data_IF_994511791038
#
_entry.id   IF_994511791038
#
_cell.length_a   1.000
_cell.length_b   1.000
_cell.length_c   1.000
_cell.angle_alpha   90.00
_cell.angle_beta   90.00
_cell.angle_gamma   90.00
#
_symmetry.space_group_name_H-M   'P 1'
#
loop_
_entity.id
_entity.type
_entity.pdbx_description
1 polymer ?
#
# COMPACT_ATOMS: atom_id res chain seq x y z
N UNK A 1 -21.74 6.03 8.16
CA UNK A 1 -22.76 5.68 7.31
C UNK A 1 -21.99 4.50 6.38
N UNK A 2 -22.03 3.44 6.23
CA UNK A 2 -21.10 2.89 4.71
C UNK A 2 -20.82 3.24 3.83
N UNK A 3 -20.21 3.70 3.28
CA UNK A 3 -19.48 4.11 1.89
C UNK A 3 -19.47 2.77 1.34
N UNK A 4 -19.98 2.37 0.77
CA UNK A 4 -19.86 1.16 -0.24
C UNK A 4 -20.66 1.13 -1.45
N UNK A 5 -19.91 0.10 -2.24
CA UNK A 5 -20.49 -0.05 -3.46
C UNK A 5 -19.82 -0.93 -4.82
N UNK A 6 -20.04 -0.60 -5.74
CA UNK A 6 -19.28 -1.48 -7.01
C UNK A 6 -18.42 -0.50 -8.01
N UNK A 7 -17.69 -1.16 -8.44
CA UNK A 7 -16.72 -0.83 -9.83
C UNK A 7 -17.08 -0.12 -10.89
N UNK A 8 -18.33 -0.80 -11.09
CA UNK A 8 -18.97 -0.65 -12.30
C UNK A 8 -19.91 0.24 -12.35
N UNK A 9 -20.32 0.98 -11.33
CA UNK A 9 -21.10 2.50 -10.50
C UNK A 9 -20.50 3.50 -10.75
N UNK A 10 -19.44 3.20 -9.66
CA UNK A 10 -18.67 4.59 -9.07
C UNK A 10 -16.97 4.15 -9.30
N UNK A 11 -16.29 4.96 -10.15
CA UNK A 11 -15.00 5.13 -10.52
C UNK A 11 -14.22 5.18 -8.59
N UNK A 12 -13.07 4.71 -9.14
CA UNK A 12 -12.29 4.54 -7.85
C UNK A 12 -11.75 6.53 -7.15
N UNK A 13 -11.51 6.99 -8.60
CA UNK A 13 -11.05 8.55 -9.03
C UNK A 13 -11.98 9.59 -7.93
N UNK A 14 -13.53 8.95 -8.37
CA UNK A 14 -14.36 9.81 -7.53
C UNK A 14 -14.59 9.17 -6.33
N UNK A 15 -14.78 8.48 -5.92
CA UNK A 15 -14.08 7.48 -4.23
C UNK A 15 -13.03 8.34 -3.38
N UNK A 16 -11.97 8.50 -4.07
CA UNK A 16 -10.66 8.76 -3.50
C UNK A 16 -11.00 10.62 -3.38
N UNK A 17 -11.36 11.38 -4.44
CA UNK A 17 -11.99 12.64 -4.15
C UNK A 17 -12.76 13.15 -3.03
N UNK A 18 -13.35 12.35 -2.69
CA UNK A 18 -14.57 12.38 -2.09
C UNK A 18 -14.38 12.27 -0.54
N UNK A 19 -13.40 11.06 -0.47
CA UNK A 19 -12.80 10.80 0.86
C UNK A 19 -12.27 12.12 1.09
N UNK A 20 -11.19 12.55 -0.04
CA UNK A 20 -9.93 13.40 0.20
C UNK A 20 -11.01 14.90 0.74
N UNK A 21 -11.99 15.31 0.03
CA UNK A 21 -12.60 16.46 0.00
C UNK A 21 -13.35 16.87 1.76
N UNK A 22 -14.01 15.78 1.89
CA UNK A 22 -14.90 15.03 3.30
C UNK A 22 -13.40 15.03 4.48
N UNK A 23 -12.26 15.05 4.45
CA UNK A 23 -11.28 14.55 5.33
C UNK A 23 -11.56 13.67 6.24
N UNK A 24 -11.87 12.20 5.28
CA UNK A 24 -12.22 11.42 6.15
C UNK A 24 -10.87 10.63 6.29
N UNK A 25 -10.99 10.14 7.85
CA UNK A 25 -9.65 9.29 8.51
C UNK A 25 -10.74 7.67 8.14
N UNK A 26 -9.64 6.63 7.68
CA UNK A 26 -10.47 4.76 7.48
C UNK A 26 -9.87 4.13 6.37
N UNK A 27 -10.50 3.10 6.56
CA UNK A 27 -9.67 2.35 5.65
C UNK A 27 -10.66 2.04 4.66
N UNK A 28 -10.02 2.55 2.75
CA UNK A 28 -11.25 1.66 1.97
C UNK A 28 -10.73 0.56 1.17
N UNK A 29 -11.22 0.10 1.74
CA UNK A 29 -11.30 -2.03 1.20
C UNK A 29 -11.86 -2.26 -0.49
N UNK A 30 -11.28 -2.33 -1.25
CA UNK A 30 -11.83 -2.70 -2.64
C UNK A 30 -11.11 -4.71 -3.07
N UNK A 31 -12.19 -5.08 -3.18
CA UNK A 31 -11.73 -6.40 -3.58
C UNK A 31 -12.37 -6.72 -5.00
N UNK A 32 -11.18 -6.57 -6.59
CA UNK A 32 -11.30 -6.63 -7.98
C UNK A 32 -12.43 -8.26 -8.15
N UNK A 33 -13.15 -8.06 -9.21
CA UNK A 33 -13.27 -9.13 -9.96
C UNK A 33 -12.60 -8.87 -11.31
N UNK A 34 -12.53 -10.39 -11.93
CA UNK A 34 -12.65 -11.51 -11.21
C UNK A 34 -12.01 -12.21 -10.79
N UNK A 35 -10.69 -11.43 -10.22
CA UNK A 35 -9.25 -11.93 -9.65
C UNK A 35 -9.55 -11.95 -8.26
N UNK A 36 -10.17 -11.48 -7.44
CA UNK A 36 -10.49 -11.58 -6.17
C UNK A 36 -9.10 -10.89 -5.35
N UNK A 37 -8.32 -10.11 -6.05
CA UNK A 37 -7.35 -9.58 -5.65
C UNK A 37 -7.81 -7.97 -4.44
N UNK A 38 -7.41 -8.19 -4.02
CA UNK A 38 -8.10 -7.16 -2.47
C UNK A 38 -6.30 -5.91 -2.33
N UNK A 39 -7.36 -4.72 -2.58
CA UNK A 39 -6.58 -4.00 -2.14
C UNK A 39 -7.08 -3.20 -0.46
N UNK A 40 -6.06 -2.38 -0.11
CA UNK A 40 -6.73 -1.50 1.14
C UNK A 40 -5.94 -0.64 0.92
N UNK A 41 -6.76 0.91 1.58
CA UNK A 41 -6.18 2.27 1.51
C UNK A 41 -6.74 3.04 2.41
N UNK A 42 -5.29 3.61 3.28
CA UNK A 42 -5.67 4.10 4.60
C UNK A 42 -5.40 5.78 4.57
N UNK A 43 -6.86 5.99 4.73
CA UNK A 43 -6.75 7.58 5.11
C UNK A 43 -6.64 8.03 6.07
N UNK A 44 -6.28 9.39 6.28
CA UNK A 44 -5.81 10.14 7.55
C UNK A 44 -6.55 11.40 6.73
N UNK A 45 -6.94 12.25 7.62
CA UNK A 45 -7.84 13.64 6.83
C UNK A 45 -8.07 14.01 5.61
N UNK A 46 -8.03 12.77 4.80
CA UNK A 46 -8.58 13.10 3.39
C UNK A 46 -6.89 12.59 2.94
N UNK A 47 -6.22 11.75 3.78
CA UNK A 47 -4.52 11.89 3.06
C UNK A 47 -4.69 10.31 2.64
N UNK A 48 -4.34 9.86 1.56
CA UNK A 48 -3.59 8.28 1.67
C UNK A 48 -2.33 8.22 2.45
N UNK A 49 -1.96 7.25 3.91
CA UNK A 49 -1.08 7.42 4.30
C UNK A 49 -0.29 6.02 4.15
N UNK A 50 -1.60 4.66 4.17
CA UNK A 50 -0.83 3.65 3.61
C UNK A 50 -1.70 2.39 2.35
N UNK A 51 -1.08 1.78 2.15
CA UNK A 51 -2.04 1.16 0.64
C UNK A 51 -1.54 -0.34 1.05
N UNK A 52 -2.03 -1.56 1.06
CA UNK A 52 -1.90 -2.81 1.22
C UNK A 52 -2.83 -3.25 -0.67
N UNK A 53 -1.62 -4.26 -1.31
CA UNK A 53 -1.98 -4.79 -2.10
C UNK A 53 -1.66 -6.10 -2.07
N UNK A 54 -2.89 -7.36 -1.68
CA UNK A 54 -2.53 -8.91 -2.08
C UNK A 54 -1.59 -8.98 -0.75
N UNK A 55 -0.97 -10.30 -0.82
CA UNK A 55 -0.41 -11.24 0.61
C UNK A 55 1.04 -10.15 0.65
N UNK A 56 1.82 -9.63 1.78
CA UNK A 56 2.89 -9.18 1.82
C UNK A 56 4.15 -9.18 1.05
N UNK A 57 4.15 -8.19 0.22
CA UNK A 57 5.08 -8.59 -1.04
C UNK A 57 6.17 -7.99 -0.72
N UNK A 58 8.04 -8.12 -0.94
CA UNK A 58 8.51 -7.58 -0.54
C UNK A 58 9.04 -6.08 -1.94
N UNK A 59 7.79 -5.51 -2.22
CA UNK A 59 8.26 -4.36 -3.55
C UNK A 59 9.07 -3.02 -2.92
N UNK A 60 8.65 -3.29 -1.28
CA UNK A 60 10.30 -2.16 -1.22
C UNK A 60 11.34 -2.39 -0.93
N UNK A 61 11.32 -3.25 -0.39
CA UNK A 61 12.59 -4.16 -0.81
C UNK A 61 13.34 -4.08 -2.38
N UNK A 62 12.73 -4.66 -3.66
CA UNK A 62 12.76 -4.58 -4.68
C UNK A 62 13.34 -3.29 -5.38
N UNK A 63 12.35 -2.23 -4.81
CA UNK A 63 12.70 -0.73 -5.07
C UNK A 63 13.64 -0.39 -4.52
N UNK A 64 14.26 -0.30 -3.35
CA UNK A 64 15.45 -0.17 -2.75
C UNK A 64 16.91 -0.80 -3.34
N UNK A 65 16.36 -1.94 -4.07
CA UNK A 65 17.34 -2.67 -4.95
C UNK A 65 17.70 -2.21 -6.02
N UNK A 66 16.40 -1.66 -7.24
CA UNK A 66 16.48 -1.17 -8.29
C UNK A 66 17.31 0.24 -8.24
N UNK A 67 17.26 1.13 -7.36
CA UNK A 67 17.53 2.00 -7.34
C UNK A 67 18.97 1.78 -6.62
N UNK A 68 19.89 1.20 -6.46
CA UNK A 68 20.74 0.68 -5.69
C UNK A 68 21.14 1.13 -4.23
N UNK A 69 20.17 1.27 -3.13
CA UNK A 69 20.16 1.61 -2.18
C UNK A 69 20.40 0.54 -1.40
N UNK A 70 20.10 -0.80 -1.65
CA UNK A 70 20.65 -2.30 -0.60
C UNK A 70 20.90 -2.72 -1.57
N UNK A 71 22.10 -3.75 -1.51
CA UNK A 71 22.32 -4.99 -2.27
C UNK A 71 21.27 -6.32 -2.12
N UNK A 72 21.46 -7.16 -3.16
CA UNK A 72 20.82 -8.30 -3.07
C UNK A 72 21.11 -8.99 -1.59
N UNK A 73 22.47 -9.07 -1.43
CA UNK A 73 22.62 -9.54 0.66
C UNK A 73 21.60 -9.42 1.35
N UNK A 74 21.31 -7.81 1.27
CA UNK A 74 20.34 -7.04 2.06
C UNK A 74 19.24 -7.76 2.19
N UNK A 75 18.42 -7.54 1.02
CA UNK A 75 17.38 -7.99 0.55
C UNK A 75 17.31 -9.34 1.19
N UNK A 76 17.63 -10.49 0.94
CA UNK A 76 17.91 -11.93 1.49
C UNK A 76 17.83 -12.08 3.16
N UNK A 77 18.96 -10.75 3.76
CA UNK A 77 18.56 -10.48 4.62
C UNK A 77 17.27 -10.59 5.47
N UNK A 78 16.68 -9.73 4.72
CA UNK A 78 14.77 -8.98 4.74
C UNK A 78 14.55 -10.31 4.84
N UNK A 79 14.53 -10.90 3.97
CA UNK A 79 13.36 -12.02 3.71
C UNK A 79 13.88 -13.44 4.44
N UNK A 80 15.04 -13.37 5.08
CA UNK A 80 14.94 -14.46 6.05
C UNK A 80 13.78 -13.93 7.58
N UNK A 81 14.62 -12.21 7.84
CA UNK A 81 14.04 -11.85 8.87
C UNK A 81 12.34 -12.34 9.14
N UNK A 82 12.19 -11.34 7.61
CA UNK A 82 10.37 -11.87 7.44
C UNK A 82 9.52 -12.89 7.48
N UNK A 83 10.57 -14.61 7.19
CA UNK A 83 10.45 -15.62 6.74
C UNK A 83 10.34 -16.14 8.89
N UNK A 84 11.03 -15.44 9.12
CA UNK A 84 11.01 -15.52 10.90
C UNK A 84 9.74 -15.46 11.86
N UNK A 85 9.52 -13.99 11.02
CA UNK A 85 8.24 -13.47 11.62
C UNK A 85 7.53 -12.67 10.83
N UNK A 86 6.64 -13.39 10.10
CA UNK A 86 5.71 -12.92 8.99
C UNK A 86 4.58 -12.09 9.58
N UNK A 87 4.56 -11.54 10.60
CA UNK A 87 3.83 -10.75 11.30
C UNK A 87 4.11 -8.75 11.39
N UNK A 88 5.78 -9.02 11.20
CA UNK A 88 6.59 -7.59 10.81
C UNK A 88 6.49 -7.57 9.22
N UNK A 89 6.20 -5.88 9.35
CA UNK A 89 5.94 -5.33 7.52
C UNK A 89 7.36 -5.43 7.23
N UNK A 90 7.87 -5.43 6.06
CA UNK A 90 9.02 -5.36 5.20
C UNK A 90 9.77 -3.74 5.18
N UNK A 91 8.80 -2.84 5.43
CA UNK A 91 9.00 -1.53 6.43
C UNK A 91 9.63 -1.57 7.30
N UNK A 92 9.36 -2.45 8.95
CA UNK A 92 9.74 -2.41 10.07
C UNK A 92 11.36 -3.00 9.03
N UNK A 93 11.05 -4.62 9.13
CA UNK A 93 12.06 -5.07 8.92
C UNK A 93 13.31 -4.33 8.28
N UNK A 94 13.13 -3.40 7.14
CA UNK A 94 13.94 -3.06 6.24
C UNK A 94 15.15 -1.24 7.03
N UNK A 95 13.98 -0.70 7.59
CA UNK A 95 14.22 -0.01 8.69
C UNK A 95 15.14 0.08 9.52
N UNK A 96 14.67 -1.02 10.57
CA UNK A 96 15.19 -2.17 11.92
C UNK A 96 16.99 -2.50 11.12
N UNK A 97 16.68 -2.62 9.81
CA UNK A 97 18.35 -2.87 9.00
C UNK A 97 19.14 -2.00 9.29
N UNK A 98 18.90 -0.55 9.35
CA UNK A 98 19.42 0.87 9.02
C UNK A 98 20.53 0.81 7.93
N UNK A 99 19.85 0.29 6.65
CA UNK A 99 20.95 -0.05 5.45
C UNK A 99 20.79 1.49 4.51
N UNK A 100 19.59 2.24 5.18
CA UNK A 100 19.02 2.97 4.37
C UNK A 100 19.07 4.30 5.21
N UNK A 101 19.21 5.34 4.99
CA UNK A 101 18.87 6.64 5.86
C UNK A 101 17.62 6.76 6.04
N UNK A 102 17.37 7.13 6.88
CA UNK A 102 15.36 7.43 7.17
C UNK A 102 14.96 8.27 6.74
N UNK A 103 15.46 8.94 6.00
CA UNK A 103 15.01 10.63 5.22
C UNK A 103 14.65 9.91 3.84
N UNK A 104 15.62 9.04 3.60
CA UNK A 104 15.57 8.55 1.83
C UNK A 104 14.63 7.14 2.26
N UNK A 105 14.61 6.11 2.90
CA UNK A 105 13.28 5.01 3.84
C UNK A 105 12.10 5.83 3.51
N UNK A 106 11.92 6.93 4.12
CA UNK A 106 10.37 7.70 3.79
C UNK A 106 9.91 8.18 2.68
N UNK A 107 11.20 8.51 1.91
CA UNK A 107 10.58 8.58 0.29
C UNK A 107 10.17 7.51 -0.40
N UNK A 108 10.85 6.78 -0.65
CA UNK A 108 10.28 4.88 -1.00
C UNK A 108 9.28 4.71 -0.27
N UNK A 109 8.80 4.76 0.82
CA UNK A 109 7.75 4.44 1.01
C UNK A 109 6.49 5.32 0.73
N UNK A 110 6.68 6.48 0.51
CA UNK A 110 5.73 7.51 0.02
C UNK A 110 5.66 6.63 -1.48
N UNK A 111 6.87 6.73 -1.96
CA UNK A 111 6.78 6.46 -3.48
C UNK A 111 5.98 4.46 -3.70
N UNK A 112 6.47 4.17 -3.14
CA UNK A 112 5.52 3.11 -3.04
C UNK A 112 4.04 2.99 -2.84
N UNK A 113 3.40 4.00 -2.03
CA UNK A 113 1.90 4.12 -1.39
C UNK A 113 1.64 4.70 -2.50
N UNK A 114 2.33 5.85 -3.53
CA UNK A 114 1.58 6.51 -4.67
C UNK A 114 1.58 5.47 -5.62
N UNK A 115 2.50 4.31 -6.06
CA UNK A 115 2.36 3.43 -7.05
C UNK A 115 1.47 2.26 -6.95
N UNK A 116 1.14 2.02 -5.52
CA UNK A 116 0.17 1.26 -5.20
C UNK A 116 -1.07 1.84 -5.13
N UNK A 117 -1.42 2.80 -5.21
CA UNK A 117 -2.75 3.50 -4.88
C UNK A 117 -2.94 3.99 -6.28
N UNK A 118 -2.10 4.55 -7.23
CA UNK A 118 -2.04 4.53 -8.70
C UNK A 118 -2.66 3.53 -9.34
N UNK A 119 -1.86 1.74 -8.63
CA UNK A 119 -2.39 0.59 -9.66
C UNK A 119 -3.94 0.30 -9.26
N UNK A 120 -4.68 0.58 -7.95
CA UNK A 120 -5.64 0.43 -6.89
C UNK A 120 -6.42 1.77 -7.93
N UNK A 121 -6.07 2.13 -7.92
CA UNK A 121 -7.41 3.43 -9.30
C UNK A 121 -7.61 2.93 -10.51
N UNK A 122 -6.53 2.12 -11.27
CA UNK A 122 -6.79 1.52 -12.42
C UNK A 122 -7.85 0.15 -12.39
N UNK A 123 -8.36 -0.03 -11.07
CA UNK A 123 -9.43 -1.35 -11.17
C UNK A 123 -10.97 -0.94 -10.98
N UNK A 124 -11.11 -1.10 -12.79
CA UNK A 124 -12.74 -1.04 -12.77
C UNK A 124 -13.90 -2.10 -12.49
N UNK A 125 -13.54 -3.23 -12.23
CA UNK A 125 -14.45 -4.47 -11.94
C UNK A 125 -14.47 -4.42 -10.09
N UNK A 126 -15.19 -5.13 -9.08
CA UNK A 126 -15.12 -4.89 -8.06
C UNK A 126 -15.82 -4.62 -7.24
N UNK A 127 -16.01 -4.61 -5.78
CA UNK A 127 -16.57 -4.04 -4.90
C UNK A 127 -15.76 -3.45 -4.26
N UNK A 128 -16.10 -2.01 -3.24
CA UNK A 128 -15.36 -1.25 -2.30
C UNK A 128 -16.28 -0.75 -0.97
N UNK A 129 -15.59 -0.84 0.05
CA UNK A 129 -16.25 -0.77 1.55
C UNK A 129 -15.32 0.46 2.22
N UNK A 130 -15.63 1.44 2.49
CA UNK A 130 -15.08 2.15 3.47
C UNK A 130 -15.61 2.20 5.02
N UNK A 131 -14.47 2.17 5.72
CA UNK A 131 -14.75 2.30 7.30
C UNK A 131 -14.17 2.85 8.18
N UNK A 132 -14.68 3.93 8.73
CA UNK A 132 -13.66 5.06 9.71
C UNK A 132 -13.26 4.74 10.76
#
# INVERSE_FOLDING_TARGET
MPIEGSLREFALTDIFQLLHLSRKTGELRIVREPSGSTGLVIFNHGTVVGTILDEASPRLGYMLLNAGKITEADLHRADQLHSEDPSRSWIDILTSMEVVESSEMDRFIRFQIEETAYEILGWEDGKFSFEE
#
